data_IF_032551350597
#
_entry.id   IF_032551350597
#
_cell.length_a   1.000
_cell.length_b   1.000
_cell.length_c   1.000
_cell.angle_alpha   90.00
_cell.angle_beta   90.00
_cell.angle_gamma   90.00
#
_symmetry.space_group_name_H-M   'P 1'
#
loop_
_entity.id
_entity.type
_entity.pdbx_description
1 polymer ?
#
# COMPACT_ATOMS: atom_id res chain seq x y z
N UNK A 1 10.65 -2.01 -15.41
CA UNK A 1 9.12 -1.00 -15.12
C UNK A 1 9.64 0.14 -14.97
N UNK A 2 8.75 1.30 -15.60
CA UNK A 2 9.09 2.75 -15.76
C UNK A 2 8.28 3.30 -14.36
N UNK A 3 8.79 4.65 -14.04
CA UNK A 3 8.65 5.93 -12.80
C UNK A 3 7.36 5.85 -13.37
N UNK A 4 6.82 6.25 -14.39
CA UNK A 4 5.46 6.77 -14.65
C UNK A 4 4.28 5.66 -14.27
N UNK A 5 4.49 4.63 -14.83
CA UNK A 5 3.44 3.35 -14.24
C UNK A 5 3.63 2.79 -13.02
N UNK A 6 4.94 3.29 -11.98
CA UNK A 6 4.96 2.99 -10.70
C UNK A 6 4.18 3.87 -9.85
N UNK A 7 4.55 5.04 -10.50
CA UNK A 7 3.63 6.17 -9.56
C UNK A 7 2.51 6.34 -9.85
N UNK A 8 1.83 5.93 -11.05
CA UNK A 8 0.45 5.81 -11.41
C UNK A 8 -0.67 4.68 -10.72
N UNK A 9 0.43 3.30 -10.63
CA UNK A 9 -0.29 2.47 -9.67
C UNK A 9 -0.34 2.73 -7.73
N UNK A 10 1.08 3.52 -7.22
CA UNK A 10 0.62 4.29 -6.34
C UNK A 10 -0.60 5.40 -6.00
N UNK A 11 -0.53 6.18 -6.61
CA UNK A 11 -1.78 7.09 -6.77
C UNK A 11 -2.67 6.07 -6.76
N UNK A 12 -3.05 6.10 -7.74
CA UNK A 12 -4.26 4.68 -8.29
C UNK A 12 -5.29 4.19 -6.89
N UNK A 13 -3.87 3.27 -6.13
CA UNK A 13 -4.59 3.21 -5.01
C UNK A 13 -4.73 4.11 -3.48
N UNK A 14 -4.54 4.88 -3.38
CA UNK A 14 -4.59 6.60 -2.87
C UNK A 14 -5.78 7.09 -3.45
N UNK A 15 -6.19 6.89 -4.88
CA UNK A 15 -7.27 7.02 -5.30
C UNK A 15 -8.60 6.40 -4.99
N UNK A 16 -8.45 5.29 -5.12
CA UNK A 16 -9.79 4.05 -4.95
C UNK A 16 -10.02 3.98 -3.41
N UNK A 17 -9.11 4.39 -2.41
CA UNK A 17 -8.83 3.67 -1.02
C UNK A 17 -10.62 3.86 -0.48
N UNK A 18 -10.72 3.39 -0.15
CA UNK A 18 -12.42 3.53 0.89
C UNK A 18 -12.50 5.07 1.50
N UNK A 19 -13.15 6.05 1.57
CA UNK A 19 -13.07 7.44 1.92
C UNK A 19 -13.55 7.15 3.74
N UNK A 20 -14.14 6.13 4.08
CA UNK A 20 -13.90 5.44 5.53
C UNK A 20 -12.60 5.14 6.25
N UNK A 21 -11.69 5.49 5.46
CA UNK A 21 -9.96 5.40 6.02
C UNK A 21 -9.68 6.55 6.41
N UNK A 22 -8.77 6.32 7.39
CA UNK A 22 -7.83 7.31 7.64
C UNK A 22 -6.70 7.79 6.29
N UNK A 23 -6.56 9.31 6.27
CA UNK A 23 -5.15 9.41 5.30
C UNK A 23 -3.49 8.35 5.40
N UNK A 24 -3.48 8.22 6.88
CA UNK A 24 -2.29 7.39 7.08
C UNK A 24 -2.61 6.10 6.92
N UNK A 25 -3.88 5.63 7.08
CA UNK A 25 -4.18 3.80 6.44
C UNK A 25 -4.37 3.72 5.26
N UNK A 26 -4.50 5.02 4.50
CA UNK A 26 -4.63 4.71 3.10
C UNK A 26 -2.76 4.62 2.49
N UNK A 27 -2.15 5.78 3.25
CA UNK A 27 -0.87 5.60 2.89
C UNK A 27 -0.34 3.91 2.77
N UNK A 28 -0.75 3.60 4.42
CA UNK A 28 -0.05 2.18 4.45
C UNK A 28 -1.00 0.70 3.62
N UNK A 29 -2.26 1.01 2.95
CA UNK A 29 -2.60 0.49 2.39
C UNK A 29 -1.66 0.99 0.68
N UNK A 30 -1.61 1.30 0.46
CA UNK A 30 -0.74 2.09 -0.82
C UNK A 30 0.16 1.71 -1.12
N UNK A 31 1.52 1.46 0.47
CA UNK A 31 2.49 1.26 0.11
C UNK A 31 2.73 -0.22 -0.28
N UNK A 32 1.82 -0.89 0.93
CA UNK A 32 1.57 -2.40 1.09
C UNK A 32 1.43 -3.38 -0.73
N UNK A 33 0.72 -2.85 -0.88
CA UNK A 33 -0.29 -2.92 -2.63
C UNK A 33 0.58 -2.55 -3.14
N UNK A 34 1.71 -2.12 -3.62
CA UNK A 34 2.56 -1.00 -4.28
C UNK A 34 4.09 -2.36 -4.18
N UNK A 35 4.39 -2.34 -3.19
CA UNK A 35 5.42 -3.34 -3.13
C UNK A 35 4.94 -5.05 -3.25
N UNK A 36 3.54 -5.15 -3.27
CA UNK A 36 3.37 -6.53 -3.99
C UNK A 36 2.93 -6.60 -5.07
N UNK A 37 2.65 -5.67 -5.55
CA UNK A 37 2.10 -5.47 -7.53
C UNK A 37 3.72 -5.45 -7.92
N UNK A 38 4.81 -4.79 -7.48
CA UNK A 38 6.07 -4.29 -8.22
C UNK A 38 6.82 -5.57 -7.71
N UNK A 39 6.37 -6.47 -6.90
CA UNK A 39 7.28 -7.78 -6.32
C UNK A 39 6.69 -8.61 -7.22
N UNK A 40 5.24 -9.26 -7.42
CA UNK A 40 4.91 -9.34 -8.28
C UNK A 40 5.26 -9.42 -10.06
N UNK A 41 5.56 -8.41 -10.55
CA UNK A 41 6.08 -7.86 -11.80
C UNK A 41 7.88 -7.85 -12.08
N UNK A 42 8.24 -8.78 -10.67
CA UNK A 42 9.51 -9.06 -11.11
C UNK A 42 10.55 -7.72 -10.43
N UNK A 43 10.07 -6.57 -10.42
CA UNK A 43 11.11 -5.11 -9.56
C UNK A 43 11.81 -5.67 -8.30
N UNK A 44 13.17 -5.56 -8.71
CA UNK A 44 14.02 -5.53 -7.58
C UNK A 44 13.67 -4.59 -6.19
N UNK A 45 13.63 -5.30 -4.84
CA UNK A 45 13.53 -5.04 -3.76
C UNK A 45 14.34 -3.48 -3.43
N UNK A 46 15.07 -3.20 -3.67
CA UNK A 46 16.38 -2.14 -3.50
C UNK A 46 15.46 -0.82 -4.48
N UNK A 47 15.31 -1.38 -5.78
CA UNK A 47 14.47 -0.45 -6.89
C UNK A 47 12.85 -0.14 -6.12
N UNK A 48 11.93 -0.96 -5.62
CA UNK A 48 10.67 -0.59 -4.84
C UNK A 48 11.16 0.14 -3.65
N UNK A 49 12.08 -0.04 -3.23
CA UNK A 49 12.52 0.68 -1.83
C UNK A 49 12.88 2.15 -1.96
N UNK A 50 13.46 2.52 -2.92
CA UNK A 50 13.85 4.04 -3.57
C UNK A 50 13.02 4.47 -4.07
N UNK A 51 12.28 3.92 -5.52
CA UNK A 51 10.95 4.08 -5.43
C UNK A 51 9.77 5.02 -4.56
N UNK A 52 9.73 3.88 -3.34
CA UNK A 52 8.42 4.34 -2.33
C UNK A 52 9.26 5.49 -1.36
N UNK A 53 10.74 5.38 -1.27
CA UNK A 53 11.12 6.48 -0.34
C UNK A 53 11.67 7.98 -1.12
N UNK A 54 12.33 7.38 -1.79
CA UNK A 54 13.19 8.68 -2.80
C UNK A 54 12.05 9.47 -3.72
N UNK A 55 11.53 8.62 -4.78
CA UNK A 55 10.31 9.63 -5.03
C UNK A 55 9.33 9.20 -4.99
N UNK A 56 8.31 8.87 -4.19
CA UNK A 56 7.10 8.97 -3.66
C UNK A 56 7.14 9.98 -2.23
N UNK A 57 8.04 10.22 -1.46
CA UNK A 57 8.40 10.14 -0.53
C UNK A 57 7.53 9.49 0.42
N UNK A 58 7.21 8.24 0.06
CA UNK A 58 5.90 7.80 1.56
C UNK A 58 6.47 7.38 2.97
N UNK A 59 6.24 6.69 3.67
CA UNK A 59 6.42 6.99 5.14
C UNK A 59 7.62 5.84 4.75
N UNK A 60 8.72 6.13 5.10
CA UNK A 60 9.95 5.36 5.48
C UNK A 60 9.40 3.90 6.42
N UNK A 61 9.18 4.61 7.56
CA UNK A 61 9.49 3.62 8.80
C UNK A 61 8.26 2.40 8.04
N UNK A 62 6.97 2.80 7.79
CA UNK A 62 6.03 1.76 6.51
C UNK A 62 6.62 0.87 5.79
N UNK A 63 7.67 1.37 4.82
CA UNK A 63 7.88 1.12 3.74
C UNK A 63 8.80 0.03 4.19
N UNK A 64 9.72 0.81 5.36
CA UNK A 64 11.18 -0.80 6.51
C UNK A 64 10.17 -1.93 6.55
N UNK A 65 9.06 -1.23 7.55
CA UNK A 65 8.37 -2.54 8.32
C UNK A 65 8.03 -3.74 7.01
N UNK A 66 7.32 -3.23 5.98
CA UNK A 66 6.15 -3.99 4.97
C UNK A 66 7.73 -4.42 3.84
N UNK A 67 8.31 -3.69 3.50
CA UNK A 67 9.18 -4.34 2.21
C UNK A 67 9.56 -5.91 2.32
N UNK A 68 10.12 -6.29 3.38
CA UNK A 68 10.32 -7.56 3.37
C UNK A 68 9.21 -8.95 3.21
N UNK A 69 8.42 -8.43 3.52
CA UNK A 69 6.75 -9.14 3.79
C UNK A 69 6.93 -10.12 2.81
N UNK A 70 6.41 -11.23 3.10
CA UNK A 70 6.07 -12.12 2.19
C UNK A 70 4.51 -11.76 1.43
N UNK A 71 4.46 -12.72 0.02
CA UNK A 71 2.79 -11.60 -0.53
C UNK A 71 1.65 -12.44 0.36
N UNK A 72 1.56 -12.93 1.38
CA UNK A 72 1.13 -13.77 2.35
C UNK A 72 0.19 -12.56 3.40
N UNK A 73 1.55 -11.92 4.18
CA UNK A 73 1.58 -11.17 4.61
C UNK A 73 0.91 -9.69 4.25
N UNK A 74 1.55 -9.31 3.15
CA UNK A 74 1.24 -8.15 3.19
C UNK A 74 -0.42 -8.30 2.04
N UNK A 75 -0.80 -9.28 1.96
CA UNK A 75 -2.77 -9.47 1.65
C UNK A 75 -3.02 -9.42 2.94
N UNK A 76 -2.86 -10.08 4.28
CA UNK A 76 -3.41 -10.02 5.67
C UNK A 76 -3.45 -8.34 5.77
N UNK A 77 -2.28 -7.78 5.61
CA UNK A 77 -1.88 -6.29 6.12
C UNK A 77 -3.51 -5.38 5.28
N UNK A 78 -2.98 -5.69 4.24
CA UNK A 78 -4.24 -4.79 3.24
C UNK A 78 -5.76 -5.16 3.35
N UNK A 79 -6.51 -7.10 3.54
CA UNK A 79 -7.70 -7.26 4.06
C UNK A 79 -8.06 -6.68 5.14
N UNK A 80 -6.84 -6.21 6.30
CA UNK A 80 -7.60 -6.28 8.26
C UNK A 80 -7.78 -4.61 7.53
N UNK A 81 -6.32 -3.53 6.73
CA UNK A 81 -7.29 -2.08 6.27
C UNK A 81 -8.56 -2.08 5.81
N UNK A 82 -8.62 -3.17 4.45
CA UNK A 82 -9.96 -3.00 4.00
C UNK A 82 -11.16 -3.12 4.75
N UNK A 83 -10.63 -4.64 5.97
CA UNK A 83 -11.90 -4.35 6.56
C UNK A 83 -12.63 -3.83 7.42
N UNK A 84 -11.45 -3.05 8.35
CA UNK A 84 -11.67 -1.75 8.89
C UNK A 84 -12.30 -0.64 8.43
N UNK A 85 -12.53 -0.49 6.74
CA UNK A 85 -13.27 0.17 6.23
C UNK A 85 -14.80 0.03 6.29
N UNK A 86 -14.92 -1.82 6.40
CA UNK A 86 -16.28 -1.79 5.91
C UNK A 86 -17.09 -2.05 7.47
N UNK A 87 -16.31 -2.29 8.80
CA UNK A 87 -17.10 -2.66 9.88
C UNK A 87 -17.67 -1.40 10.24
N UNK A 88 -19.20 -1.39 9.82
CA UNK A 88 -19.82 -0.50 10.57
C UNK A 88 -19.95 -0.11 11.69
N UNK A 89 -19.21 1.34 11.80
CA UNK A 89 -19.88 2.21 13.37
C UNK A 89 -21.29 2.11 12.97
N UNK A 90 -21.94 1.45 13.77
CA UNK A 90 -23.39 1.64 13.14
C UNK A 90 -24.44 0.29 13.21
N UNK A 91 -24.43 -0.21 14.55
CA UNK A 91 -25.96 -0.94 15.32
C UNK A 91 -27.06 0.04 14.42
N UNK A 92 -27.80 -0.51 13.58
CA UNK A 92 -29.43 -0.16 13.54
C UNK A 92 -30.14 -1.32 14.13
N UNK A 93 -29.95 -0.31 15.39
CA UNK A 93 -31.27 -1.17 16.22
C UNK A 93 -32.02 -0.04 16.73
#
# INVERSE_FOLDING_TARGET
MNKIFMSGYYQGVVEVAPASLSAAKVEELAITMTIQHLRHAGVKVTTIHDFLVLDIHANERLVNKYINNNAAELEEVQASLLSSAFTKKGSID
#
